data_IF_986394910945
#
_entry.id   IF_986394910945
#
_cell.length_a   1.000
_cell.length_b   1.000
_cell.length_c   1.000
_cell.angle_alpha   90.00
_cell.angle_beta   90.00
_cell.angle_gamma   90.00
#
_symmetry.space_group_name_H-M   'P 1'
#
loop_
_entity.id
_entity.type
_entity.pdbx_description
1 polymer ?
#
# COMPACT_ATOMS: atom_id res chain seq x y z
N UNK A 1 0.78 9.54 -46.42
CA UNK A 1 0.95 10.33 -45.32
C UNK A 1 0.65 9.38 -43.81
N UNK A 2 1.82 8.86 -43.14
CA UNK A 2 1.62 7.85 -41.93
C UNK A 2 1.10 9.19 -40.88
N UNK A 3 0.23 8.23 -40.46
CA UNK A 3 -0.34 9.36 -39.03
C UNK A 3 0.69 9.81 -38.22
N UNK A 4 0.80 11.41 -37.73
CA UNK A 4 1.93 11.59 -37.17
C UNK A 4 1.97 10.72 -35.54
N UNK A 5 3.07 10.33 -35.04
CA UNK A 5 3.04 9.28 -33.81
C UNK A 5 2.83 10.35 -32.73
N UNK A 6 1.81 9.74 -31.79
CA UNK A 6 1.61 11.27 -30.79
C UNK A 6 2.68 11.14 -29.91
N UNK A 7 2.67 12.18 -28.93
CA UNK A 7 3.74 12.71 -27.88
C UNK A 7 4.25 11.25 -27.26
N UNK A 8 5.24 10.42 -26.97
CA UNK A 8 5.29 9.13 -26.29
C UNK A 8 6.24 9.88 -24.92
N UNK A 9 5.48 9.45 -23.87
CA UNK A 9 6.02 9.68 -22.76
C UNK A 9 6.74 8.38 -21.91
N UNK A 10 8.48 8.55 -22.18
CA UNK A 10 9.31 7.59 -21.23
C UNK A 10 9.26 7.76 -19.88
N UNK A 11 9.06 7.02 -18.89
CA UNK A 11 9.51 7.31 -17.54
C UNK A 11 10.84 6.89 -17.02
N UNK A 12 11.39 7.47 -16.72
CA UNK A 12 12.79 7.02 -15.97
C UNK A 12 13.17 7.95 -15.11
N UNK A 13 13.87 7.27 -13.83
CA UNK A 13 14.28 7.94 -12.64
C UNK A 13 15.51 8.04 -12.69
N UNK A 14 16.18 9.63 -12.94
CA UNK A 14 17.01 10.29 -13.32
C UNK A 14 17.71 11.34 -12.57
N UNK A 15 16.53 11.74 -12.01
CA UNK A 15 16.37 13.10 -11.14
C UNK A 15 16.24 12.98 -9.68
N UNK A 16 17.18 13.60 -9.27
CA UNK A 16 16.93 14.30 -7.93
C UNK A 16 16.77 15.08 -7.57
N UNK A 17 15.54 15.72 -6.13
CA UNK A 17 15.91 17.13 -6.12
C UNK A 17 17.21 17.70 -5.24
N UNK A 18 17.49 19.05 -5.91
CA UNK A 18 19.04 19.46 -4.47
C UNK A 18 18.63 18.87 -3.31
N UNK A 19 17.25 19.61 -2.32
CA UNK A 19 17.44 18.93 -1.48
C UNK A 19 17.66 17.48 -0.62
N UNK A 20 16.40 16.72 -1.79
CA UNK A 20 16.47 15.19 -0.93
C UNK A 20 18.23 14.78 -1.54
N UNK A 21 18.67 15.33 -2.60
CA UNK A 21 19.81 14.71 -2.97
C UNK A 21 20.84 15.04 -1.44
N UNK A 22 21.12 15.98 -1.24
CA UNK A 22 21.89 16.47 0.22
C UNK A 22 21.91 15.13 0.97
N UNK A 23 20.55 14.85 1.82
CA UNK A 23 20.03 13.71 2.31
C UNK A 23 20.38 12.56 2.27
N UNK A 24 20.10 12.10 0.73
CA UNK A 24 20.80 10.71 0.28
C UNK A 24 22.21 10.36 -0.01
N UNK A 25 22.88 11.85 -0.01
CA UNK A 25 24.10 11.78 -0.16
C UNK A 25 25.08 11.23 1.31
N UNK A 26 24.49 11.13 2.42
CA UNK A 26 24.66 10.85 3.50
C UNK A 26 24.55 9.62 4.34
N UNK A 27 23.23 9.01 3.27
CA UNK A 27 23.51 7.68 3.13
C UNK A 27 23.95 6.51 2.22
N UNK A 28 24.09 6.74 0.68
CA UNK A 28 24.66 6.47 0.25
C UNK A 28 26.35 7.02 -0.73
N UNK A 29 26.43 7.87 -0.12
CA UNK A 29 28.20 8.53 -0.21
C UNK A 29 29.12 7.41 -0.69
N UNK A 30 29.42 6.08 -0.24
CA UNK A 30 30.62 5.22 -0.50
C UNK A 30 30.22 4.78 -1.76
N UNK A 31 28.89 4.23 -2.51
CA UNK A 31 28.19 4.07 -3.67
C UNK A 31 28.49 4.93 -4.68
N UNK A 32 28.42 6.38 -4.60
CA UNK A 32 28.12 7.65 -5.31
C UNK A 32 30.02 7.53 -5.67
N UNK A 33 30.63 7.65 -4.39
CA UNK A 33 31.98 7.69 -4.78
C UNK A 33 32.73 7.15 -5.86
N UNK A 34 32.13 5.93 -6.31
CA UNK A 34 32.58 5.07 -7.17
C UNK A 34 32.20 5.42 -8.57
N UNK A 35 31.02 6.28 -8.94
CA UNK A 35 30.90 7.05 -10.05
C UNK A 35 31.16 8.40 -10.27
N UNK A 36 31.90 8.44 -10.83
CA UNK A 36 32.31 9.93 -10.73
C UNK A 36 31.79 10.86 -11.60
N UNK A 37 31.07 12.19 -10.96
CA UNK A 37 30.05 13.18 -11.91
C UNK A 37 28.70 12.28 -11.67
N UNK A 38 27.98 11.75 -11.23
CA UNK A 38 26.62 10.92 -11.03
C UNK A 38 26.01 11.81 -9.89
N UNK A 39 26.60 13.05 -9.35
CA UNK A 39 25.67 13.49 -8.27
C UNK A 39 25.39 15.05 -9.04
N UNK A 40 26.35 15.35 -9.91
CA UNK A 40 25.88 16.73 -10.76
C UNK A 40 24.76 16.64 -11.99
N UNK A 41 24.93 14.91 -12.32
CA UNK A 41 24.44 14.60 -13.54
C UNK A 41 22.45 14.23 -12.68
N UNK A 42 22.69 14.19 -11.59
CA UNK A 42 21.13 13.78 -11.06
C UNK A 42 20.70 15.01 -10.62
N UNK A 43 21.58 16.25 -10.38
CA UNK A 43 20.66 17.02 -9.86
C UNK A 43 20.43 18.03 -11.23
N UNK A 44 21.44 18.30 -12.28
CA UNK A 44 21.66 19.02 -13.47
C UNK A 44 20.09 18.47 -14.17
N UNK A 45 18.89 19.67 -14.29
CA UNK A 45 18.12 19.63 -15.20
C UNK A 45 18.51 20.51 -16.51
N UNK A 46 19.36 20.86 -16.86
CA UNK A 46 19.45 22.29 -17.45
C UNK A 46 20.99 21.34 -18.72
N UNK A 47 21.96 22.32 -18.20
CA UNK A 47 22.89 22.14 -19.88
C UNK A 47 23.59 20.63 -20.16
N UNK A 48 23.95 19.82 -18.37
CA UNK A 48 24.41 18.90 -19.04
C UNK A 48 23.38 17.94 -19.51
N UNK A 49 22.19 18.02 -18.72
CA UNK A 49 21.06 16.90 -19.20
C UNK A 49 20.66 17.41 -20.88
N UNK A 50 20.51 18.49 -21.19
CA UNK A 50 20.17 18.35 -22.67
C UNK A 50 21.28 18.18 -23.67
N UNK A 51 22.54 18.32 -23.11
CA UNK A 51 23.80 17.17 -23.84
C UNK A 51 23.36 16.06 -23.88
N UNK A 52 23.35 15.29 -22.81
CA UNK A 52 23.13 13.79 -22.88
C UNK A 52 22.01 13.39 -23.34
N UNK A 53 21.00 13.88 -23.11
CA UNK A 53 19.31 14.38 -24.22
C UNK A 53 19.96 13.82 -25.52
N UNK A 54 20.51 15.42 -25.56
CA UNK A 54 20.96 15.15 -27.57
C UNK A 54 21.59 14.06 -28.15
N UNK A 55 22.80 13.69 -27.43
CA UNK A 55 24.06 12.47 -27.58
C UNK A 55 23.25 11.27 -27.41
N UNK A 56 21.95 10.62 -26.92
CA UNK A 56 21.00 9.86 -27.02
C UNK A 56 20.22 9.89 -28.09
N UNK A 57 19.71 11.39 -28.41
CA UNK A 57 18.33 11.33 -29.71
C UNK A 57 17.25 11.26 -28.69
N UNK A 58 17.40 11.79 -27.15
CA UNK A 58 15.95 12.13 -26.26
C UNK A 58 15.22 13.22 -26.88
N UNK A 59 14.37 12.85 -27.59
CA UNK A 59 13.48 14.47 -28.19
C UNK A 59 12.64 15.10 -26.60
N UNK A 60 12.47 14.04 -25.40
CA UNK A 60 11.49 14.78 -24.29
C UNK A 60 11.64 13.81 -23.47
N UNK A 61 12.18 14.53 -22.02
CA UNK A 61 12.33 13.91 -20.90
C UNK A 61 11.39 14.32 -19.64
N UNK A 62 10.77 13.96 -19.18
CA UNK A 62 9.70 14.68 -18.45
C UNK A 62 10.46 14.29 -16.95
N UNK A 63 11.16 15.42 -16.17
CA UNK A 63 11.17 14.98 -14.43
C UNK A 63 10.13 14.80 -13.77
N UNK A 64 9.94 14.10 -12.93
CA UNK A 64 8.94 13.84 -11.81
C UNK A 64 9.01 15.05 -10.60
N UNK A 65 9.46 16.38 -11.22
CA UNK A 65 8.84 17.35 -10.09
C UNK A 65 7.68 17.46 -10.16
N UNK A 66 7.18 17.27 -9.09
CA UNK A 66 5.48 17.49 -8.62
C UNK A 66 5.77 18.57 -6.99
N UNK A 67 4.98 19.55 -6.85
CA UNK A 67 4.47 20.25 -5.95
C UNK A 67 5.04 19.79 -4.33
N UNK A 68 5.18 20.56 -3.29
CA UNK A 68 5.01 20.24 -2.15
C UNK A 68 4.14 19.34 -1.69
N UNK A 69 3.06 19.77 -2.18
CA UNK A 69 1.77 18.74 -0.90
C UNK A 69 1.63 17.62 -2.28
N UNK A 70 1.83 17.37 -3.07
CA UNK A 70 1.93 16.06 -3.97
C UNK A 70 3.18 15.03 -3.45
N UNK A 71 4.10 16.04 -3.64
CA UNK A 71 5.48 15.09 -2.86
C UNK A 71 5.02 14.52 -0.98
N UNK A 72 4.66 15.31 -0.06
CA UNK A 72 4.05 15.16 1.19
C UNK A 72 3.11 14.11 0.86
N UNK A 73 1.99 13.85 -0.15
CA UNK A 73 1.19 12.48 -0.01
C UNK A 73 1.57 11.54 -0.85
N UNK A 74 2.39 12.17 -2.01
CA UNK A 74 2.77 10.19 -2.74
C UNK A 74 3.38 9.52 -1.96
N UNK A 75 4.75 10.63 -0.85
CA UNK A 75 5.76 9.53 -0.31
C UNK A 75 4.73 9.20 1.36
N UNK A 76 3.83 9.75 1.74
CA UNK A 76 2.70 9.32 2.51
C UNK A 76 1.42 8.58 2.50
N UNK A 77 0.41 9.19 2.71
CA UNK A 77 -0.89 8.56 2.69
C UNK A 77 -1.33 7.75 1.50
N UNK A 78 -0.70 8.81 -0.20
CA UNK A 78 -1.50 8.92 -1.21
C UNK A 78 -0.97 7.77 -1.84
N UNK A 79 0.28 7.37 -1.71
CA UNK A 79 0.96 5.69 -2.22
C UNK A 79 2.32 4.88 -0.66
N UNK A 80 3.01 5.79 -0.94
CA UNK A 80 4.28 5.57 0.04
C UNK A 80 4.17 4.63 0.98
N UNK A 81 3.20 5.33 2.12
CA UNK A 81 2.88 4.39 3.07
C UNK A 81 2.31 3.39 3.13
N UNK A 82 1.64 2.95 2.28
CA UNK A 82 1.35 1.38 1.66
C UNK A 82 2.57 0.48 0.75
N UNK A 83 3.25 0.99 0.15
CA UNK A 83 4.79 0.22 -0.63
C UNK A 83 5.21 0.20 0.86
N UNK A 84 5.74 0.94 1.52
CA UNK A 84 6.40 0.80 2.94
C UNK A 84 6.11 -0.34 3.94
N UNK A 85 4.92 -0.59 4.03
CA UNK A 85 4.05 -0.89 4.97
C UNK A 85 3.99 -2.54 4.93
N UNK A 86 3.59 -2.70 3.45
CA UNK A 86 3.03 -3.84 2.40
C UNK A 86 4.58 -4.51 2.31
N UNK A 87 5.94 -3.73 2.18
CA UNK A 87 7.34 -3.91 2.09
C UNK A 87 7.36 -4.91 3.39
N UNK A 88 7.14 -4.42 4.70
CA UNK A 88 7.82 -4.65 5.68
C UNK A 88 6.79 -5.72 6.25
N UNK A 89 5.66 -6.23 6.07
CA UNK A 89 5.09 -7.31 6.47
C UNK A 89 5.37 -8.52 5.29
N UNK A 90 5.84 -8.39 4.29
CA UNK A 90 6.63 -9.10 3.41
C UNK A 90 7.84 -9.76 3.41
N UNK A 91 9.26 -8.69 4.52
CA UNK A 91 9.88 -8.66 5.02
C UNK A 91 9.89 -9.43 6.07
N UNK A 92 9.07 -9.94 6.85
CA UNK A 92 8.77 -10.43 8.35
C UNK A 92 8.19 -11.67 7.58
N UNK A 93 7.82 -12.11 6.92
CA UNK A 93 7.65 -13.51 5.91
C UNK A 93 9.13 -14.24 5.61
N UNK A 94 9.25 -13.39 4.76
CA UNK A 94 10.53 -13.22 4.49
C UNK A 94 11.95 -14.10 5.70
N UNK A 95 11.77 -13.22 6.13
CA UNK A 95 12.71 -13.27 7.74
C UNK A 95 12.22 -14.73 8.40
N UNK A 96 11.23 -15.28 8.12
CA UNK A 96 10.75 -16.74 7.96
C UNK A 96 9.91 -16.70 10.01
N UNK A 97 9.61 -15.51 10.01
CA UNK A 97 8.50 -14.74 11.60
C UNK A 97 7.75 -15.72 11.79
N UNK A 98 6.68 -16.22 10.79
CA UNK A 98 5.80 -16.65 11.16
C UNK A 98 5.86 -18.10 11.45
N UNK A 99 6.65 -18.94 10.66
CA UNK A 99 7.33 -20.36 11.23
C UNK A 99 7.86 -20.10 12.42
N UNK A 100 8.87 -19.28 12.57
CA UNK A 100 9.40 -19.36 14.19
C UNK A 100 8.35 -18.96 15.52
N UNK A 101 7.14 -18.10 15.12
CA UNK A 101 5.66 -17.66 15.76
C UNK A 101 4.08 -18.06 15.00
N UNK A 102 4.18 -19.76 15.32
CA UNK A 102 2.75 -19.58 14.16
C UNK A 102 1.43 -18.99 14.54
N UNK A 103 1.33 -18.75 16.20
CA UNK A 103 0.33 -17.94 16.69
C UNK A 103 0.62 -16.77 16.58
N UNK A 104 1.48 -15.80 15.99
CA UNK A 104 1.68 -14.13 15.93
C UNK A 104 0.48 -14.01 14.79
N UNK A 105 -0.07 -12.54 15.44
CA UNK A 105 -1.11 -12.15 14.75
C UNK A 105 -0.62 -10.66 14.57
N UNK A 106 -0.92 -10.44 12.98
CA UNK A 106 -0.59 -9.01 12.85
C UNK A 106 -1.79 -8.24 12.41
N UNK A 107 -2.34 -7.14 12.51
CA UNK A 107 -3.31 -6.28 12.07
C UNK A 107 -2.81 -5.05 10.98
N UNK A 108 -2.97 -4.97 10.09
CA UNK A 108 -2.52 -3.97 8.85
C UNK A 108 -3.65 -3.15 8.50
N UNK A 109 -3.54 -1.89 8.50
CA UNK A 109 -4.21 -1.18 7.75
C UNK A 109 -4.79 -1.20 6.16
N UNK A 110 -5.75 -0.29 6.13
CA UNK A 110 -5.63 0.34 4.57
C UNK A 110 -6.55 -0.82 3.34
N UNK A 111 -7.00 -1.67 3.82
CA UNK A 111 -7.46 -2.60 3.07
C UNK A 111 -6.33 -3.56 2.92
N UNK A 112 -5.02 -3.67 3.86
CA UNK A 112 -4.39 -4.44 3.82
C UNK A 112 -2.52 -4.10 2.82
N UNK A 113 -2.92 -3.21 2.44
CA UNK A 113 -1.10 -2.33 2.33
C UNK A 113 -1.09 -2.69 0.65
N UNK A 114 -1.85 -2.45 -0.33
CA UNK A 114 -1.90 -3.42 -1.38
C UNK A 114 -1.77 -4.87 -1.64
N UNK A 115 -1.35 -5.83 -0.40
CA UNK A 115 -1.16 -7.09 -0.53
C UNK A 115 -2.09 -8.01 -1.34
N UNK A 116 -3.59 -7.86 -0.72
CA UNK A 116 -4.59 -8.21 -1.36
C UNK A 116 -4.56 -8.23 -3.24
N UNK A 117 -3.98 -7.53 -3.70
CA UNK A 117 -4.10 -6.96 -4.85
C UNK A 117 -2.35 -7.85 -5.40
N UNK A 118 -2.04 -8.03 -4.53
CA UNK A 118 -0.47 -8.79 -4.76
C UNK A 118 -0.40 -10.04 -4.61
N UNK A 119 -1.81 -11.00 -4.03
CA UNK A 119 -1.91 -12.08 -3.15
C UNK A 119 -1.29 -13.13 -3.81
N UNK A 120 -1.43 -13.11 -5.79
CA UNK A 120 -0.94 -14.30 -6.54
C UNK A 120 0.48 -14.07 -6.81
N UNK A 121 1.14 -12.79 -7.41
CA UNK A 121 2.33 -12.51 -7.56
C UNK A 121 3.57 -13.08 -5.99
N UNK A 122 3.08 -12.78 -5.02
CA UNK A 122 4.05 -12.94 -4.04
C UNK A 122 4.32 -14.33 -3.71
N UNK A 123 2.59 -15.66 -3.78
CA UNK A 123 2.34 -16.35 -3.90
C UNK A 123 3.62 -16.63 -4.23
N UNK A 124 3.63 -16.65 -5.99
CA UNK A 124 4.55 -17.56 -6.81
C UNK A 124 5.75 -17.58 -6.42
N UNK A 125 6.32 -16.18 -6.15
CA UNK A 125 8.00 -15.23 -6.24
C UNK A 125 8.26 -15.60 -5.23
N UNK A 126 7.41 -15.66 -3.73
CA UNK A 126 7.95 -15.95 -2.37
C UNK A 126 9.33 -17.22 -1.79
N UNK A 127 9.14 -18.35 -2.64
CA UNK A 127 9.76 -19.31 -2.37
C UNK A 127 11.56 -19.06 -2.98
N UNK A 128 11.54 -18.25 -3.91
CA UNK A 128 12.93 -16.93 -4.22
C UNK A 128 13.33 -16.26 -3.03
N UNK A 129 12.68 -15.98 -1.93
CA UNK A 129 13.00 -15.29 -0.87
C UNK A 129 13.49 -16.30 0.40
N UNK A 130 13.56 -17.70 0.22
CA UNK A 130 14.26 -18.36 1.26
C UNK A 130 12.94 -19.81 1.22
N UNK A 131 13.43 -21.03 1.41
CA UNK A 131 12.44 -21.94 1.85
C UNK A 131 11.79 -21.48 3.19
N UNK A 132 10.10 -21.43 3.46
CA UNK A 132 9.32 -21.28 3.90
C UNK A 132 8.08 -22.86 4.36
N UNK A 133 8.40 -22.95 5.40
CA UNK A 133 7.24 -23.88 5.72
C UNK A 133 6.15 -24.08 5.48
N UNK A 134 5.38 -22.84 5.59
CA UNK A 134 4.00 -22.33 5.39
C UNK A 134 3.78 -21.47 4.51
N UNK A 135 3.36 -21.30 3.05
CA UNK A 135 2.92 -20.28 2.12
C UNK A 135 2.61 -18.47 2.40
N UNK A 136 2.98 -17.95 1.59
CA UNK A 136 2.19 -16.62 1.61
C UNK A 136 0.67 -16.85 2.41
N UNK A 137 -0.28 -17.60 1.59
CA UNK A 137 -1.55 -17.58 1.32
C UNK A 137 -1.72 -18.19 2.93
N UNK A 138 -0.97 -18.89 3.42
CA UNK A 138 -1.85 -19.96 4.64
C UNK A 138 -1.13 -18.50 5.35
N UNK A 139 -0.30 -18.00 5.47
CA UNK A 139 -0.10 -17.07 6.30
C UNK A 139 -0.81 -15.78 6.50
N UNK A 140 -0.63 -15.40 5.39
CA UNK A 140 -2.18 -14.58 4.90
C UNK A 140 -3.43 -14.98 6.21
N UNK A 141 -4.04 -15.87 5.48
CA UNK A 141 -5.24 -16.59 6.43
C UNK A 141 -5.41 -17.16 7.48
N UNK A 142 -4.04 -17.44 8.24
CA UNK A 142 -3.58 -17.67 9.50
C UNK A 142 -3.40 -16.54 10.47
N UNK A 143 -2.58 -15.77 10.13
CA UNK A 143 -1.87 -14.70 10.77
C UNK A 143 -2.00 -13.03 10.80
N UNK A 144 -3.01 -12.87 9.46
CA UNK A 144 -2.89 -11.67 9.13
C UNK A 144 -4.50 -11.06 9.36
N UNK A 145 -4.84 -9.97 9.85
CA UNK A 145 -5.56 -8.97 9.35
C UNK A 145 -6.03 -8.19 9.12
N UNK A 146 -6.96 -7.66 8.25
CA UNK A 146 -6.50 -5.70 7.54
C UNK A 146 -7.54 -5.18 8.36
N UNK A 147 -7.69 -3.88 7.71
CA UNK A 147 -8.73 -3.15 8.16
C UNK A 147 -9.24 -2.03 7.33
N UNK A 148 -10.08 -1.49 7.42
CA UNK A 148 -11.23 -0.63 6.43
C UNK A 148 -10.55 0.65 6.47
N UNK A 149 -9.32 1.24 7.38
CA UNK A 149 -8.72 2.46 7.73
C UNK A 149 -8.34 3.26 6.33
N UNK A 150 -8.93 4.48 6.37
CA UNK A 150 -8.68 5.52 5.56
C UNK A 150 -9.13 4.80 3.93
N UNK A 151 -9.23 4.00 3.94
CA UNK A 151 -9.53 3.08 2.20
C UNK A 151 -10.79 2.80 2.20
N UNK A 152 -11.53 3.30 1.58
CA UNK A 152 -13.47 3.21 1.21
C UNK A 152 -13.74 3.32 0.15
N UNK A 153 -13.92 2.15 -0.44
CA UNK A 153 -14.49 2.29 -2.10
C UNK A 153 -14.91 0.43 -2.03
N UNK A 154 -15.93 0.37 -2.59
CA UNK A 154 -16.62 -1.25 -3.05
C UNK A 154 -15.32 -2.02 -4.37
N UNK A 155 -15.00 -1.36 -5.31
CA UNK A 155 -13.69 -2.10 -5.96
C UNK A 155 -12.70 -2.44 -5.33
N UNK A 156 -11.74 -1.89 -4.47
CA UNK A 156 -10.77 -2.64 -3.93
C UNK A 156 -11.30 -3.29 -2.69
N UNK A 157 -12.27 -3.16 -2.16
CA UNK A 157 -13.15 -4.42 -1.31
C UNK A 157 -12.87 -5.34 -1.63
N UNK A 158 -13.52 -5.80 -3.55
CA UNK A 158 -13.88 -6.56 -3.66
C UNK A 158 -12.96 -7.91 -4.09
N UNK A 159 -11.33 -6.66 -4.70
CA UNK A 159 -10.45 -7.67 -4.12
C UNK A 159 -9.86 -7.83 -2.74
N UNK A 160 -10.50 -7.09 -1.79
CA UNK A 160 -9.83 -7.80 -0.48
C UNK A 160 -10.97 -8.91 -0.32
N UNK A 161 -12.00 -9.08 -0.32
CA UNK A 161 -12.87 -10.06 -0.14
C UNK A 161 -12.82 -11.68 -0.79
N UNK A 162 -11.97 -11.28 -2.44
CA UNK A 162 -11.48 -12.58 -2.54
C UNK A 162 -10.51 -12.76 -2.75
N UNK A 163 -9.18 -12.19 -1.68
CA UNK A 163 -8.11 -12.73 -1.51
C UNK A 163 -8.26 -12.78 -0.07
N UNK A 164 -9.10 -12.58 0.73
CA UNK A 164 -8.62 -12.14 2.34
C UNK A 164 -10.25 -12.77 3.18
N UNK A 165 -9.89 -13.95 3.57
CA UNK A 165 -11.29 -14.75 4.33
C UNK A 165 -12.14 -12.94 5.60
N UNK A 166 -13.71 -13.18 5.24
CA UNK A 166 -14.60 -12.54 5.59
C UNK A 166 -14.21 -11.67 7.12
N UNK A 167 -13.97 -13.09 7.66
CA UNK A 167 -13.55 -13.09 9.13
C UNK A 167 -12.47 -12.23 9.81
N UNK A 168 -11.32 -11.80 8.77
CA UNK A 168 -10.19 -11.12 9.01
C UNK A 168 -9.78 -9.97 8.37
N UNK A 169 -11.40 -9.37 7.80
CA UNK A 169 -11.47 -7.97 7.60
C UNK A 169 -11.92 -7.78 8.74
N UNK A 170 -11.65 -6.17 9.19
CA UNK A 170 -11.80 -5.57 10.29
C UNK A 170 -12.42 -3.88 9.73
N UNK A 171 -13.21 -3.70 10.59
CA UNK A 171 -13.85 -2.04 10.29
C UNK A 171 -13.30 -1.42 11.11
N UNK A 172 -12.16 0.12 10.72
CA UNK A 172 -11.83 0.96 11.16
C UNK A 172 -11.65 2.20 10.35
N UNK A 173 -11.97 3.19 10.76
CA UNK A 173 -11.51 4.81 10.24
C UNK A 173 -10.24 5.67 10.02
N UNK A 174 -9.39 5.64 11.02
CA UNK A 174 -8.44 6.48 10.43
C UNK A 174 -8.25 7.51 10.96
N UNK A 175 -9.67 7.80 12.83
CA UNK A 175 -9.41 9.25 13.13
C UNK A 175 -8.04 9.77 13.62
N UNK A 176 -8.06 10.77 13.74
CA UNK A 176 -8.19 11.70 13.35
C UNK A 176 -8.15 12.55 11.83
N UNK A 177 -6.88 11.59 11.32
CA UNK A 177 -6.90 12.04 9.81
C UNK A 177 -8.18 12.17 8.96
N UNK A 178 -9.10 11.08 9.14
CA UNK A 178 -10.01 11.00 8.39
C UNK A 178 -11.32 10.86 9.73
N UNK A 179 -12.76 11.11 8.58
CA UNK A 179 -13.85 11.75 9.45
C UNK A 179 -14.69 10.15 9.85
N UNK A 180 -15.18 10.16 11.02
CA UNK A 180 -15.93 9.08 11.25
C UNK A 180 -17.20 8.78 10.35
N UNK A 181 -17.86 10.42 10.19
CA UNK A 181 -18.90 10.09 8.91
C UNK A 181 -18.92 9.14 7.55
N UNK A 182 -17.72 9.96 7.22
CA UNK A 182 -17.21 9.42 5.96
C UNK A 182 -17.02 7.55 6.18
N UNK A 183 -16.85 7.17 6.92
CA UNK A 183 -16.66 6.01 7.24
C UNK A 183 -18.19 5.48 7.41
N UNK A 184 -18.96 5.86 8.58
CA UNK A 184 -20.46 5.47 8.23
C UNK A 184 -20.79 5.66 7.17
N UNK A 185 -20.99 6.25 6.13
CA UNK A 185 -21.34 6.47 5.14
C UNK A 185 -21.16 5.72 4.40
N UNK A 186 -19.73 5.06 3.87
CA UNK A 186 -19.21 3.68 3.40
C UNK A 186 -19.83 2.34 3.97
N UNK A 187 -20.17 2.45 4.82
CA UNK A 187 -20.43 0.94 5.85
C UNK A 187 -22.40 0.99 5.41
N UNK A 188 -23.04 2.09 5.21
CA UNK A 188 -23.79 2.15 4.33
C UNK A 188 -23.95 1.83 3.17
N UNK A 189 -23.28 1.90 2.17
CA UNK A 189 -22.87 2.14 0.69
C UNK A 189 -22.23 0.54 0.53
N UNK A 190 -21.53 0.19 1.54
CA UNK A 190 -21.50 -1.36 1.11
C UNK A 190 -22.63 -2.25 1.36
N UNK A 191 -23.53 -2.42 2.70
CA UNK A 191 -24.77 -2.60 3.20
C UNK A 191 -25.51 -2.47 1.45
N UNK A 192 -25.82 -1.44 1.29
CA UNK A 192 -26.88 -1.06 0.23
C UNK A 192 -26.02 -1.71 -1.22
N UNK A 193 -25.30 -2.06 -1.63
CA UNK A 193 -24.44 -2.32 -2.49
C UNK A 193 -24.94 -4.33 -2.84
N UNK A 194 -24.99 -4.96 -1.52
CA UNK A 194 -24.97 -5.86 -1.65
C UNK A 194 -23.71 -7.17 -2.19
N UNK A 195 -22.60 -6.22 -1.32
CA UNK A 195 -21.31 -7.47 -2.19
C UNK A 195 -20.99 -8.17 -0.62
N UNK A 196 -21.97 -8.20 0.28
CA UNK A 196 -22.24 -8.76 1.43
C UNK A 196 -23.28 -9.00 2.26
N UNK A 197 -23.72 -9.98 2.65
CA UNK A 197 -24.48 -10.07 3.17
C UNK A 197 -24.80 -9.43 4.91
N UNK A 198 -26.02 -9.63 5.30
CA UNK A 198 -25.94 -8.52 6.63
C UNK A 198 -25.17 -9.57 7.81
N UNK A 199 -25.24 -10.92 7.81
CA UNK A 199 -24.15 -11.46 8.56
C UNK A 199 -22.85 -10.95 8.51
N UNK A 200 -22.27 -10.96 7.25
CA UNK A 200 -20.82 -10.51 7.04
C UNK A 200 -20.55 -8.77 7.17
N UNK A 201 -21.34 -8.20 6.79
CA UNK A 201 -21.17 -6.68 7.37
C UNK A 201 -21.38 -6.69 9.32
N UNK A 202 -22.16 -7.86 9.62
CA UNK A 202 -22.15 -7.71 11.23
C UNK A 202 -20.25 -8.17 11.42
N UNK A 203 -19.77 -8.91 11.09
CA UNK A 203 -18.69 -9.49 11.47
C UNK A 203 -17.33 -8.41 11.31
N UNK A 204 -17.69 -7.56 9.70
CA UNK A 204 -16.71 -6.48 9.67
C UNK A 204 -16.97 -5.12 10.22
N UNK A 205 -17.97 -4.79 10.77
CA UNK A 205 -18.37 -4.03 11.34
C UNK A 205 -18.17 -4.01 12.83
N UNK A 206 -17.83 -4.96 13.77
CA UNK A 206 -17.72 -5.50 14.70
C UNK A 206 -17.45 -6.70 15.44
N UNK A 207 -18.07 -7.78 15.25
CA UNK A 207 -17.56 -9.30 15.05
C UNK A 207 -16.68 -9.62 15.09
N UNK A 208 -15.80 -9.62 13.99
CA UNK A 208 -14.53 -9.94 14.12
C UNK A 208 -13.69 -9.68 15.12
N UNK A 209 -13.55 -8.23 15.46
CA UNK A 209 -13.58 -7.26 16.24
C UNK A 209 -13.37 -7.86 17.50
N UNK A 210 -14.15 -7.99 17.92
CA UNK A 210 -14.60 -8.60 19.34
C UNK A 210 -13.77 -10.34 19.24
N UNK A 211 -13.98 -10.87 18.17
CA UNK A 211 -13.41 -12.26 18.49
C UNK A 211 -11.86 -12.49 18.39
N UNK A 212 -10.76 -11.58 17.88
CA UNK A 212 -9.83 -10.79 17.55
C UNK A 212 -9.23 -10.63 18.87
N UNK A 213 -9.74 -9.55 19.36
CA UNK A 213 -9.11 -8.55 20.54
C UNK A 213 -9.67 -9.28 21.77
N UNK A 214 -10.93 -9.63 21.65
CA UNK A 214 -11.28 -10.68 23.11
C UNK A 214 -12.43 -8.77 23.79
N UNK A 215 -13.11 -7.98 23.20
CA UNK A 215 -13.02 -7.34 23.48
C UNK A 215 -15.01 -7.19 23.36
N UNK A 216 -15.93 -6.20 23.77
CA UNK A 216 -17.51 -6.18 23.27
C UNK A 216 -17.76 -4.90 22.71
N UNK A 217 -18.61 -4.78 22.02
CA UNK A 217 -18.87 -3.52 21.40
C UNK A 217 -19.61 -3.09 22.40
N UNK A 218 -19.60 -2.06 22.95
CA UNK A 218 -20.92 -1.50 23.68
C UNK A 218 -22.19 -1.60 23.37
N UNK A 219 -23.63 -1.95 23.81
CA UNK A 219 -24.41 -2.24 23.24
C UNK A 219 -25.38 -0.92 23.38
N UNK A 220 -25.63 -0.21 22.21
CA UNK A 220 -26.25 0.96 22.04
C UNK A 220 -27.18 0.64 22.72
N UNK A 221 -28.11 1.37 24.15
CA UNK A 221 -28.82 1.45 24.60
C UNK A 221 -30.09 2.13 23.72
N UNK A 222 -31.07 1.03 23.30
CA UNK A 222 -32.29 2.33 22.24
C UNK A 222 -33.09 0.85 21.36
N UNK A 223 -32.06 -0.05 21.04
CA UNK A 223 -32.80 -1.46 20.25
C UNK A 223 -33.33 -2.39 21.45
N UNK A 224 -34.56 -2.24 21.83
CA UNK A 224 -35.27 -3.28 22.51
C UNK A 224 -36.05 -4.10 21.35
N UNK A 225 -35.29 -4.98 21.29
CA UNK A 225 -36.10 -6.52 20.64
C UNK A 225 -37.39 -6.65 20.71
N UNK A 226 -38.38 -5.91 19.87
CA UNK A 226 -39.86 -6.13 19.85
C UNK A 226 -39.71 -7.74 19.39
N UNK A 227 -40.45 -8.55 20.71
CA UNK A 227 -40.38 -9.78 20.43
C UNK A 227 -41.79 -10.33 19.46
#
# INVERSE_FOLDING_TARGET
MSDPIPPLITLEEHFIAPDLFAELSDVYGEQLKSLPGVGARLQDVGPLRLADMDANRVALQVGSGYGPGAADSLGSSGFGWHQETGLAVLRLFAAGLFDAVPGVKIIIGHFGEMLPFMMERVERLSPRWGARERSWRRVWEENIWVTTSGVWGLAPLACVLRNTPVDHVLYSVDYPFAKNEDGLAWVRELRDSGMVTPEELDKIAYRNAEKLLRVKAPVVAGESKQS
#
